data_IF_545945862832
#
_entry.id   IF_545945862832
#
_cell.length_a   1.000
_cell.length_b   1.000
_cell.length_c   1.000
_cell.angle_alpha   90.00
_cell.angle_beta   90.00
_cell.angle_gamma   90.00
#
_symmetry.space_group_name_H-M   'P 1'
#
loop_
_entity.id
_entity.type
_entity.pdbx_description
1 polymer ?
#
# COMPACT_ATOMS: atom_id res chain seq x y z
N UNK A 1 49.43 8.76 29.78
CA UNK A 1 49.16 7.75 28.92
C UNK A 1 48.13 6.48 29.15
N UNK A 2 47.81 6.19 30.52
CA UNK A 2 46.82 5.45 31.34
C UNK A 2 45.44 6.45 31.24
N UNK A 3 45.38 7.83 31.74
CA UNK A 3 43.95 8.68 31.63
C UNK A 3 43.82 8.75 30.27
N UNK A 4 44.10 9.09 29.09
CA UNK A 4 43.99 9.19 27.96
C UNK A 4 43.44 8.25 27.71
N UNK A 5 43.96 6.63 27.52
CA UNK A 5 43.31 5.76 27.16
C UNK A 5 41.91 5.28 28.18
N UNK A 6 41.97 5.94 29.56
CA UNK A 6 40.62 4.95 30.18
C UNK A 6 39.62 6.28 29.90
N UNK A 7 39.60 7.39 29.28
CA UNK A 7 39.05 8.63 28.42
C UNK A 7 38.56 8.44 27.21
N UNK A 8 39.33 7.48 26.17
CA UNK A 8 39.03 7.02 24.86
C UNK A 8 38.02 5.26 25.47
N UNK A 9 38.52 4.82 26.42
CA UNK A 9 37.40 3.56 26.55
C UNK A 9 35.80 4.35 26.98
N UNK A 10 36.00 5.29 28.05
CA UNK A 10 34.75 5.45 28.51
C UNK A 10 33.98 6.35 26.92
N UNK A 11 34.13 7.01 26.63
CA UNK A 11 33.93 7.37 25.36
C UNK A 11 33.39 6.50 24.78
N UNK A 12 34.32 5.08 24.40
CA UNK A 12 33.81 4.24 23.54
C UNK A 12 32.70 3.18 24.25
N UNK A 13 32.58 3.07 25.64
CA UNK A 13 31.36 2.67 25.94
C UNK A 13 30.57 3.18 25.66
N UNK A 14 30.44 4.58 26.11
CA UNK A 14 29.60 5.28 25.50
C UNK A 14 28.15 5.66 24.98
N UNK A 15 29.29 5.05 23.52
CA UNK A 15 28.67 5.15 22.03
C UNK A 15 27.74 4.08 22.22
N UNK A 16 29.04 3.31 22.73
CA UNK A 16 28.23 1.77 22.33
C UNK A 16 27.02 1.58 23.62
N UNK A 17 27.19 2.17 24.35
CA UNK A 17 25.87 2.11 25.55
C UNK A 17 24.45 3.10 25.07
N UNK A 18 24.70 4.15 24.21
CA UNK A 18 24.05 4.72 23.54
C UNK A 18 23.21 4.45 22.13
N UNK A 19 24.09 3.15 22.02
CA UNK A 19 23.67 2.87 20.49
C UNK A 19 22.95 2.34 20.12
N UNK A 20 21.88 2.03 18.95
CA UNK A 20 21.09 1.30 19.10
C UNK A 20 21.47 -0.28 18.87
N UNK A 21 22.70 -0.57 19.15
CA UNK A 21 22.37 -2.10 19.44
C UNK A 21 22.65 -2.76 21.03
N UNK A 22 22.78 -1.55 21.49
CA UNK A 22 22.47 -1.88 23.09
C UNK A 22 21.22 -1.95 23.43
N UNK A 23 20.22 -0.79 22.92
CA UNK A 23 18.60 -1.01 22.78
C UNK A 23 18.06 -2.57 22.75
N UNK A 24 18.70 -3.33 21.55
CA UNK A 24 18.17 -4.75 21.16
C UNK A 24 18.67 -5.65 22.65
N UNK A 25 19.46 -5.50 23.77
CA UNK A 25 19.86 -6.50 24.49
C UNK A 25 18.97 -6.06 25.79
N UNK A 26 18.96 -4.46 25.92
CA UNK A 26 18.92 -3.34 27.04
C UNK A 26 16.97 -3.46 27.35
N UNK A 27 16.68 -2.78 26.47
CA UNK A 27 15.02 -1.94 26.24
C UNK A 27 14.02 -3.43 26.18
N UNK A 28 12.51 -3.04 26.74
CA UNK A 28 11.99 -4.13 27.03
C UNK A 28 10.93 -4.26 25.80
N UNK A 29 11.40 -5.42 25.47
CA UNK A 29 10.71 -5.21 23.47
C UNK A 29 11.84 -5.29 22.89
N UNK A 30 13.06 -4.79 22.83
CA UNK A 30 14.04 -4.50 21.70
C UNK A 30 14.38 -5.87 20.65
N UNK A 31 13.59 -7.05 21.49
CA UNK A 31 14.42 -8.15 20.75
C UNK A 31 13.22 -8.29 19.07
N UNK A 32 11.53 -7.41 19.58
CA UNK A 32 10.47 -6.94 18.64
C UNK A 32 11.03 -6.49 17.65
N UNK A 33 11.82 -5.18 17.74
CA UNK A 33 12.30 -4.45 16.68
C UNK A 33 13.12 -5.10 15.75
N UNK A 34 14.12 -6.19 16.68
CA UNK A 34 15.33 -7.55 15.94
C UNK A 34 14.18 -8.10 14.98
N UNK A 35 13.01 -8.77 14.83
CA UNK A 35 12.55 -9.63 14.62
C UNK A 35 12.00 -8.77 13.65
N UNK A 36 11.42 -7.59 13.59
CA UNK A 36 11.10 -6.15 12.71
C UNK A 36 12.35 -6.19 11.27
N UNK A 37 13.42 -6.18 11.81
CA UNK A 37 14.14 -5.90 10.92
C UNK A 37 14.54 -7.44 9.95
N UNK A 38 14.77 -8.40 10.93
CA UNK A 38 14.57 -9.81 10.15
C UNK A 38 13.28 -9.66 8.72
N UNK A 39 12.02 -9.31 9.30
CA UNK A 39 10.56 -9.45 8.07
C UNK A 39 11.34 -8.55 7.24
N UNK A 40 11.72 -7.21 7.84
CA UNK A 40 12.63 -6.64 6.43
C UNK A 40 13.25 -6.62 5.39
N UNK A 41 14.24 -7.28 5.96
CA UNK A 41 15.30 -8.33 5.16
C UNK A 41 14.60 -9.23 4.31
N UNK A 42 13.74 -9.81 4.77
CA UNK A 42 12.95 -10.89 3.83
C UNK A 42 12.21 -10.51 3.02
N UNK A 43 11.31 -9.54 3.18
CA UNK A 43 10.29 -8.42 2.09
C UNK A 43 11.71 -7.80 1.38
N UNK A 44 12.76 -7.20 1.75
CA UNK A 44 14.11 -6.93 0.64
C UNK A 44 14.24 -7.86 -0.46
N UNK A 45 14.53 -8.99 0.19
CA UNK A 45 15.04 -10.48 -0.16
C UNK A 45 13.70 -10.75 -1.21
N UNK A 46 12.36 -10.94 -0.83
CA UNK A 46 11.78 -10.87 -1.81
C UNK A 46 11.23 -9.98 -2.83
N UNK A 47 11.76 -8.75 -3.04
CA UNK A 47 11.49 -7.68 -3.88
C UNK A 47 12.76 -7.53 -4.83
N UNK A 48 14.02 -7.78 -4.56
CA UNK A 48 15.21 -7.91 -4.94
C UNK A 48 15.61 -9.11 -5.86
N UNK A 49 15.30 -10.20 -5.20
CA UNK A 49 15.78 -10.93 -5.63
C UNK A 49 14.79 -12.12 -6.40
N UNK A 50 13.51 -11.93 -5.92
CA UNK A 50 12.60 -13.04 -6.66
C UNK A 50 11.74 -11.96 -7.44
N UNK A 51 11.93 -10.60 -7.63
CA UNK A 51 11.40 -9.62 -8.30
C UNK A 51 9.65 -9.46 -8.12
N UNK A 52 8.78 -9.82 -6.68
CA UNK A 52 7.70 -9.82 -6.12
C UNK A 52 7.74 -8.24 -5.39
N UNK A 53 7.18 -7.66 -6.87
CA UNK A 53 6.41 -5.75 -6.64
C UNK A 53 7.32 -5.31 -6.16
N UNK A 54 8.45 -5.01 -7.41
CA UNK A 54 10.13 -4.46 -6.42
C UNK A 54 9.16 -3.08 -6.26
N UNK A 55 8.75 -2.41 -7.10
CA UNK A 55 8.38 -1.24 -6.87
C UNK A 55 7.95 -0.46 -5.64
N UNK A 56 7.21 -0.99 -5.12
CA UNK A 56 6.22 -0.96 -3.73
C UNK A 56 7.09 -1.80 -2.90
N UNK A 57 7.34 -3.30 -3.21
CA UNK A 57 7.92 -3.93 -1.46
C UNK A 57 9.24 -3.41 -1.37
N UNK A 58 10.41 -2.86 -2.10
CA UNK A 58 11.57 -2.41 -2.05
C UNK A 58 11.27 -0.90 -0.68
N UNK A 59 10.35 0.00 -1.22
CA UNK A 59 10.51 1.31 -0.62
C UNK A 59 9.56 0.94 1.07
N UNK A 60 8.93 -0.06 1.08
CA UNK A 60 7.66 -0.59 2.17
C UNK A 60 8.89 -1.13 2.96
N UNK A 61 9.57 -2.20 2.55
CA UNK A 61 10.64 -3.13 3.52
C UNK A 61 11.82 -1.96 3.84
N UNK A 62 12.04 -0.80 3.19
CA UNK A 62 12.74 0.10 3.48
C UNK A 62 12.71 0.98 4.83
N UNK A 63 11.22 1.49 4.53
CA UNK A 63 11.07 2.20 5.05
C UNK A 63 10.63 1.42 6.81
N UNK A 64 10.40 0.32 6.67
CA UNK A 64 10.01 -0.54 7.82
C UNK A 64 11.33 -0.88 8.23
N UNK A 65 11.81 -0.67 7.60
CA UNK A 65 13.71 -1.15 8.30
C UNK A 65 13.85 0.21 8.92
N UNK A 66 14.13 1.56 8.89
CA UNK A 66 14.06 3.18 9.25
C UNK A 66 13.32 2.98 10.34
N UNK A 67 12.05 2.58 10.27
CA UNK A 67 11.42 2.48 11.62
C UNK A 67 11.23 1.48 13.01
N UNK A 68 11.92 0.71 12.29
CA UNK A 68 12.55 -0.46 13.58
C UNK A 68 13.73 -0.43 13.53
N UNK A 69 14.51 0.39 13.14
CA UNK A 69 15.95 0.98 13.59
C UNK A 69 15.64 1.68 15.38
N UNK A 70 16.31 0.91 16.53
CA UNK A 70 16.15 1.58 17.58
C UNK A 70 16.62 2.93 17.75
N UNK A 71 16.32 3.55 18.57
CA UNK A 71 17.05 5.21 18.86
C UNK A 71 17.18 6.10 17.74
N UNK A 72 16.76 5.53 16.07
CA UNK A 72 16.88 6.30 15.28
C UNK A 72 15.54 7.87 15.22
N UNK A 73 14.57 7.50 16.02
CA UNK A 73 13.25 8.79 16.25
C UNK A 73 12.83 9.04 14.98
N UNK A 74 12.78 8.26 14.01
CA UNK A 74 11.70 8.06 12.41
C UNK A 74 10.65 7.76 12.57
N UNK A 75 9.61 7.58 13.80
CA UNK A 75 8.76 7.05 13.61
C UNK A 75 7.95 8.18 13.50
N UNK A 76 6.69 7.59 12.99
CA UNK A 76 5.51 8.84 12.70
C UNK A 76 4.90 9.03 14.22
N UNK A 77 4.71 10.11 14.48
CA UNK A 77 3.86 10.90 15.59
C UNK A 77 2.34 11.27 15.78
N UNK A 78 2.15 10.87 14.82
CA UNK A 78 0.89 11.25 14.66
C UNK A 78 0.33 10.31 13.92
N UNK A 79 -0.78 10.30 14.14
CA UNK A 79 -2.03 9.99 14.00
C UNK A 79 -3.52 10.83 13.08
N UNK A 80 -3.37 11.69 12.95
CA UNK A 80 -4.42 12.71 12.37
C UNK A 80 -3.53 13.79 11.94
N UNK A 81 -4.28 14.57 10.70
CA UNK A 81 -3.68 15.68 10.47
C UNK A 81 -3.93 16.67 11.46
N UNK A 82 -4.44 17.14 12.86
CA UNK A 82 -4.47 17.72 13.86
C UNK A 82 -3.45 17.86 14.28
N UNK A 83 -3.11 16.04 14.87
CA UNK A 83 -1.74 16.12 15.80
C UNK A 83 -0.60 16.28 14.72
N UNK A 84 -0.51 16.56 13.27
CA UNK A 84 0.67 16.92 12.26
C UNK A 84 1.02 18.16 12.73
N UNK A 85 -0.10 19.38 12.70
CA UNK A 85 -0.14 20.63 13.07
C UNK A 85 0.14 20.78 14.01
N UNK A 86 0.18 20.23 15.14
CA UNK A 86 0.06 19.94 16.43
C UNK A 86 1.82 19.89 16.83
N UNK A 87 1.99 18.88 16.21
CA UNK A 87 3.60 18.72 16.02
C UNK A 87 4.61 19.46 15.29
N UNK A 88 4.32 20.10 14.60
CA UNK A 88 4.70 21.12 13.78
C UNK A 88 4.87 22.62 14.53
N UNK A 89 3.61 22.65 15.19
CA UNK A 89 3.59 23.92 16.26
C UNK A 89 4.57 23.79 17.71
N UNK A 90 4.94 22.32 17.78
CA UNK A 90 5.89 22.18 19.02
C UNK A 90 4.61 21.65 20.47
N UNK A 91 3.69 21.60 20.15
CA UNK A 91 2.93 21.40 21.26
C UNK A 91 2.53 19.97 21.75
N UNK A 92 3.62 18.66 20.65
CA UNK A 92 3.25 17.33 21.00
C UNK A 92 4.77 17.42 21.98
N UNK A 93 4.66 16.38 23.04
CA UNK A 93 5.75 16.20 24.06
C UNK A 93 5.45 14.89 24.04
N UNK A 94 7.22 14.10 23.97
CA UNK A 94 7.25 13.00 24.62
C UNK A 94 6.89 12.41 25.66
N UNK A 95 7.21 11.46 26.56
CA UNK A 95 6.53 10.89 28.13
C UNK A 95 7.65 11.60 28.69
N UNK A 96 9.00 12.15 28.16
CA UNK A 96 9.92 12.78 29.23
C UNK A 96 9.84 14.16 29.48
N UNK A 97 8.63 14.45 29.03
CA UNK A 97 8.14 16.21 28.43
C UNK A 97 8.71 16.80 27.00
N UNK A 98 9.97 16.11 26.66
CA UNK A 98 10.78 16.76 25.72
C UNK A 98 9.26 17.39 24.57
N UNK A 99 9.88 18.16 23.78
CA UNK A 99 9.08 19.13 22.50
C UNK A 99 9.22 17.59 21.85
N UNK A 100 8.66 17.18 20.89
CA UNK A 100 8.73 16.65 19.57
C UNK A 100 8.97 16.95 18.33
N UNK A 101 9.88 16.97 17.25
CA UNK A 101 10.36 17.87 16.26
C UNK A 101 9.74 16.40 15.29
N UNK A 102 9.12 17.41 14.02
CA UNK A 102 8.95 16.40 13.01
C UNK A 102 9.97 15.94 12.10
N UNK A 103 10.22 14.60 11.75
CA UNK A 103 11.20 14.16 10.99
C UNK A 103 10.69 13.95 9.49
N UNK A 104 12.05 13.30 8.55
CA UNK A 104 11.66 13.26 7.55
C UNK A 104 10.16 12.79 7.05
N UNK A 105 10.17 11.24 7.64
CA UNK A 105 8.74 10.15 7.36
C UNK A 105 7.71 10.66 7.97
N UNK A 106 7.54 11.91 8.94
CA UNK A 106 6.24 12.56 9.42
C UNK A 106 5.99 13.36 8.20
N UNK A 107 6.53 14.29 7.20
CA UNK A 107 6.23 14.95 6.12
C UNK A 107 5.98 13.93 5.54
N UNK A 108 6.20 12.94 4.91
CA UNK A 108 5.96 11.77 3.67
C UNK A 108 4.87 11.48 4.65
N UNK A 109 4.85 10.86 5.37
CA UNK A 109 3.45 10.05 5.69
C UNK A 109 1.91 11.52 5.86
N UNK A 110 2.07 12.39 5.56
CA UNK A 110 1.05 13.56 5.57
C UNK A 110 0.31 13.11 4.42
N UNK A 111 1.13 12.81 3.06
CA UNK A 111 0.35 12.73 2.26
C UNK A 111 -0.26 11.57 1.81
N UNK A 112 0.17 10.51 2.68
CA UNK A 112 -0.83 9.23 2.99
C UNK A 112 -2.43 10.18 3.63
N UNK A 113 -2.22 10.42 5.00
CA UNK A 113 -3.15 10.91 5.83
C UNK A 113 -3.92 11.99 4.91
N UNK A 114 -3.03 12.70 4.22
CA UNK A 114 -4.39 13.65 3.35
C UNK A 114 -4.61 12.92 2.34
N UNK A 115 -4.34 11.97 1.74
CA UNK A 115 -4.63 11.38 0.94
C UNK A 115 -4.56 11.54 0.03
N UNK A 116 -3.88 12.17 -0.77
CA UNK A 116 -2.86 12.58 -2.04
C UNK A 116 -2.15 11.48 -2.70
N UNK A 117 -1.58 10.49 -1.84
CA UNK A 117 -0.37 9.94 -2.95
C UNK A 117 -1.87 8.87 -3.93
N UNK A 118 -2.60 8.39 -2.96
CA UNK A 118 -3.51 7.00 -3.97
C UNK A 118 -4.16 7.75 -5.27
N UNK A 119 -4.60 8.76 -5.06
CA UNK A 119 -5.26 9.33 -6.79
C UNK A 119 -3.81 9.64 -7.45
N UNK A 120 -2.86 9.92 -6.86
CA UNK A 120 -1.75 10.75 -7.85
C UNK A 120 -1.64 9.00 -8.92
N UNK A 121 -1.28 8.08 -8.27
CA UNK A 121 -1.17 6.76 -8.72
C UNK A 121 -1.83 6.29 -9.48
N UNK A 122 -2.89 6.40 -9.01
CA UNK A 122 -4.58 6.33 -10.01
C UNK A 122 -4.48 7.05 -11.05
N UNK A 123 -3.48 8.28 -11.22
CA UNK A 123 -3.64 9.09 -12.62
C UNK A 123 -2.75 8.89 -13.09
N UNK A 124 -1.81 8.13 -12.65
CA UNK A 124 0.10 7.40 -13.65
C UNK A 124 -0.75 6.39 -13.97
N UNK A 125 -1.74 5.40 -13.41
CA UNK A 125 -2.81 3.98 -13.84
C UNK A 125 -3.46 4.31 -14.84
N UNK A 126 -4.26 5.10 -14.78
CA UNK A 126 -5.42 5.63 -15.82
C UNK A 126 -4.49 6.24 -17.06
N UNK A 127 -3.52 6.62 -16.98
CA UNK A 127 -2.52 7.46 -18.37
C UNK A 127 -2.17 5.81 -19.06
N UNK A 128 -1.51 4.80 -18.22
CA UNK A 128 -1.31 3.30 -18.74
C UNK A 128 -2.09 2.87 -19.00
N UNK A 129 -3.64 3.07 -18.56
CA UNK A 129 -4.93 2.02 -19.56
C UNK A 129 -5.29 2.21 -20.55
N UNK A 130 -5.92 0.67 -21.25
CA UNK A 130 -6.71 1.11 -22.42
C UNK A 130 -7.97 0.54 -21.90
N UNK A 131 -8.85 1.43 -22.47
CA UNK A 131 -10.27 1.03 -22.17
C UNK A 131 -11.07 1.14 -23.17
N UNK A 132 -10.32 0.99 -23.96
CA UNK A 132 -11.19 0.28 -25.20
C UNK A 132 -11.98 -1.17 -25.54
N UNK A 133 -10.88 -2.08 -24.98
CA UNK A 133 -11.63 -3.17 -24.83
C UNK A 133 -13.02 -3.18 -23.52
N UNK A 134 -12.72 -2.42 -23.00
CA UNK A 134 -14.12 -2.05 -21.67
C UNK A 134 -15.22 -1.44 -22.78
N UNK A 135 -15.12 -0.65 -23.42
CA UNK A 135 -15.65 0.07 -24.31
C UNK A 135 -16.29 -0.56 -25.34
N UNK A 136 -15.89 -1.36 -26.06
CA UNK A 136 -15.88 -1.97 -27.00
C UNK A 136 -16.87 -3.33 -26.42
N UNK A 137 -16.94 -4.20 -25.33
CA UNK A 137 -17.50 -5.02 -24.84
C UNK A 137 -17.98 -4.95 -23.05
N UNK A 138 -18.81 -3.82 -23.30
CA UNK A 138 -19.43 -3.60 -21.62
C UNK A 138 -19.87 -4.46 -20.87
N UNK A 139 -20.75 -5.86 -21.35
CA UNK A 139 -20.51 -7.12 -20.85
C UNK A 139 -19.68 -7.53 -19.61
N UNK A 140 -18.12 -6.94 -20.24
CA UNK A 140 -17.02 -7.25 -18.93
C UNK A 140 -16.93 -6.46 -18.01
N UNK A 141 -17.55 -5.75 -17.92
CA UNK A 141 -18.42 -5.13 -16.60
C UNK A 141 -18.48 -6.13 -15.22
N UNK A 142 -19.08 -7.34 -15.97
CA UNK A 142 -20.00 -8.12 -15.22
C UNK A 142 -19.01 -9.03 -14.68
N UNK A 143 -17.71 -9.23 -15.31
CA UNK A 143 -16.53 -10.07 -14.50
C UNK A 143 -15.74 -9.51 -13.65
N UNK A 144 -15.84 -7.68 -13.72
CA UNK A 144 -15.19 -6.78 -12.94
C UNK A 144 -16.20 -6.93 -11.33
N UNK A 145 -17.93 -7.07 -11.68
CA UNK A 145 -18.47 -7.02 -10.10
C UNK A 145 -18.47 -8.41 -9.56
N UNK A 146 -18.52 -9.66 -10.51
CA UNK A 146 -18.04 -10.89 -10.04
C UNK A 146 -16.83 -10.97 -9.47
N UNK A 147 -15.95 -10.53 -9.65
CA UNK A 147 -14.31 -10.19 -8.74
C UNK A 147 -14.78 -9.99 -6.87
N UNK A 148 -15.41 -8.46 -7.10
CA UNK A 148 -15.74 -7.78 -6.14
C UNK A 148 -16.49 -8.59 -4.99
N UNK A 149 -17.05 -9.73 -5.34
CA UNK A 149 -17.79 -10.69 -4.24
C UNK A 149 -16.43 -11.16 -3.41
N UNK A 150 -15.17 -11.51 -3.77
CA UNK A 150 -14.05 -11.51 -2.98
C UNK A 150 -14.40 -10.23 -1.71
N UNK A 151 -14.18 -9.25 -1.98
CA UNK A 151 -14.30 -8.70 -0.92
C UNK A 151 -14.92 -8.25 -0.08
N UNK A 152 -16.13 -8.81 -0.39
CA UNK A 152 -17.49 -9.16 0.78
C UNK A 152 -17.55 -10.23 1.87
N UNK A 153 -16.95 -11.45 1.28
CA UNK A 153 -16.87 -12.32 1.63
C UNK A 153 -15.78 -12.13 2.51
N UNK A 154 -15.23 -11.96 2.69
CA UNK A 154 -13.58 -11.14 3.12
C UNK A 154 -14.45 -10.14 4.49
N UNK A 155 -15.29 -9.46 4.16
CA UNK A 155 -15.01 -8.47 4.61
C UNK A 155 -16.25 -8.80 5.96
N UNK A 156 -17.33 -9.80 5.57
CA UNK A 156 -18.15 -11.04 6.40
C UNK A 156 -17.38 -11.74 7.32
N UNK A 157 -15.77 -12.42 7.20
CA UNK A 157 -14.90 -13.38 7.26
C UNK A 157 -14.29 -12.79 8.54
N UNK A 158 -13.83 -11.37 8.36
CA UNK A 158 -13.52 -10.53 9.15
C UNK A 158 -14.09 -10.27 10.56
N UNK A 159 -15.66 -9.57 10.26
CA UNK A 159 -16.66 -9.57 11.04
C UNK A 159 -16.55 -10.81 12.13
N UNK A 160 -16.76 -11.89 11.42
CA UNK A 160 -17.02 -13.20 12.60
C UNK A 160 -16.01 -13.28 13.02
N UNK A 161 -14.88 -12.51 12.82
CA UNK A 161 -13.34 -13.16 13.78
C UNK A 161 -13.13 -11.80 14.75
N UNK A 162 -14.33 -11.01 15.05
CA UNK A 162 -14.70 -9.53 15.89
C UNK A 162 -13.98 -8.75 15.36
N UNK A 163 -13.41 -8.26 14.58
CA UNK A 163 -12.90 -7.14 13.88
C UNK A 163 -14.00 -6.38 13.89
N UNK A 164 -14.12 -4.69 13.95
CA UNK A 164 -14.83 -3.98 13.80
C UNK A 164 -15.61 -3.50 12.25
N UNK A 165 -16.48 -3.07 11.98
CA UNK A 165 -16.86 -2.94 10.46
C UNK A 165 -15.99 -1.67 9.79
N UNK A 166 -15.54 -0.85 10.30
CA UNK A 166 -13.97 -0.52 9.86
C UNK A 166 -13.30 -1.35 9.57
N UNK A 167 -12.86 -2.06 10.00
CA UNK A 167 -11.35 -2.95 10.36
C UNK A 167 -11.67 -3.61 9.22
N UNK A 168 -12.84 -4.19 8.89
CA UNK A 168 -13.18 -5.43 8.15
C UNK A 168 -13.46 -4.83 6.90
N UNK A 169 -14.23 -3.55 6.45
CA UNK A 169 -13.80 -2.88 5.48
C UNK A 169 -12.24 -2.63 4.80
N UNK A 170 -11.51 -2.59 5.54
CA UNK A 170 -9.87 -2.22 5.22
C UNK A 170 -9.08 -3.57 4.75
N UNK A 171 -9.81 -4.66 5.60
CA UNK A 171 -9.20 -6.00 5.60
C UNK A 171 -10.15 -6.68 4.12
N UNK A 172 -11.06 -6.62 3.99
CA UNK A 172 -11.80 -6.96 2.55
C UNK A 172 -11.63 -6.00 1.28
N UNK A 173 -10.89 -4.98 1.22
CA UNK A 173 -10.39 -4.34 0.68
C UNK A 173 -9.34 -5.06 -0.69
N UNK A 174 -8.34 -5.66 0.34
CA UNK A 174 -7.43 -7.01 0.01
C UNK A 174 -7.58 -7.41 -0.94
N UNK A 175 -8.90 -7.81 -0.70
CA UNK A 175 -9.27 -8.69 -1.82
C UNK A 175 -9.50 -8.34 -3.63
N UNK A 176 -9.29 -6.90 -3.30
CA UNK A 176 -9.41 -6.50 -4.72
C UNK A 176 -8.00 -6.13 -5.54
N UNK A 177 -7.38 -6.31 -4.60
CA UNK A 177 -5.85 -6.73 -5.55
C UNK A 177 -5.15 -5.66 -6.07
N UNK A 178 -5.55 -4.70 -5.38
CA UNK A 178 -5.05 -2.96 -5.64
C UNK A 178 -4.38 -2.19 -4.92
N UNK A 179 -2.98 -2.46 -4.51
CA UNK A 179 -2.57 -1.79 -3.32
C UNK A 179 -2.91 -0.48 -2.75
N UNK A 180 -2.70 0.65 -3.64
CA UNK A 180 -3.38 1.88 -3.45
C UNK A 180 -4.48 2.11 -3.29
N UNK A 181 -5.57 1.40 -3.58
CA UNK A 181 -6.81 1.45 -2.98
C UNK A 181 -6.95 0.95 -1.11
N UNK A 182 -6.17 -0.09 -0.98
CA UNK A 182 -6.55 -0.33 -0.15
C UNK A 182 -5.55 0.52 1.09
N UNK A 183 -4.83 0.81 0.63
CA UNK A 183 -3.97 2.12 1.71
C UNK A 183 -4.99 3.09 1.72
N UNK A 184 -5.19 3.79 0.70
CA UNK A 184 -6.47 4.50 0.89
C UNK A 184 -7.64 4.48 1.97
N UNK A 185 -8.53 3.34 1.75
CA UNK A 185 -9.66 2.89 2.03
C UNK A 185 -9.11 2.88 3.65
N UNK A 186 -7.86 1.71 3.54
CA UNK A 186 -7.59 1.56 5.18
C UNK A 186 -7.10 3.16 5.84
N UNK A 187 -6.34 4.32 5.38
CA UNK A 187 -6.35 5.05 6.14
C UNK A 187 -7.24 6.10 6.23
N UNK A 188 -8.61 5.96 5.76
CA UNK A 188 -9.74 6.80 6.17
C UNK A 188 -10.48 5.68 7.07
N UNK A 189 -10.72 4.24 6.97
CA UNK A 189 -11.65 3.65 7.74
C UNK A 189 -10.82 3.03 9.11
N UNK A 190 -9.13 2.46 9.26
CA UNK A 190 -8.70 2.18 10.05
C UNK A 190 -7.17 2.51 10.12
N UNK A 191 -6.75 3.42 10.31
CA UNK A 191 -5.25 4.05 10.33
C UNK A 191 -4.64 3.26 11.13
N UNK A 192 -4.87 2.51 12.16
CA UNK A 192 -4.46 1.74 13.14
C UNK A 192 -3.48 0.34 12.72
N UNK A 193 -4.49 0.35 11.48
CA UNK A 193 -3.81 -1.26 10.57
C UNK A 193 -3.45 -0.93 9.15
N UNK A 194 -2.84 0.40 9.20
CA UNK A 194 -2.16 0.97 7.53
C UNK A 194 -1.10 0.34 7.29
N UNK A 195 -0.19 0.28 8.15
CA UNK A 195 0.97 -1.18 7.71
C UNK A 195 1.38 -2.07 7.50
N UNK A 196 -0.18 -2.59 8.50
CA UNK A 196 -0.35 -4.47 8.36
C UNK A 196 -0.87 -4.60 7.80
N UNK A 197 -1.94 -3.64 6.78
CA UNK A 197 -3.10 -3.69 5.77
C UNK A 197 -1.86 -4.16 4.40
N UNK A 198 -0.50 -2.44 4.31
CA UNK A 198 -0.41 -2.27 3.25
C UNK A 198 0.92 -3.77 2.77
N UNK A 199 1.34 -4.14 4.35
CA UNK A 199 2.09 -5.46 3.81
C UNK A 199 1.60 -6.61 3.58
N UNK A 200 0.34 -6.88 3.81
CA UNK A 200 -0.84 -8.03 3.72
C UNK A 200 -1.29 -7.84 2.13
N UNK A 201 -1.51 -6.84 1.82
CA UNK A 201 -1.88 -6.31 0.00
C UNK A 201 -0.43 -7.01 -0.49
N UNK A 202 0.02 -5.98 -0.41
CA UNK A 202 1.48 -6.31 -1.26
C UNK A 202 2.19 -7.73 -1.32
N UNK A 203 1.90 -8.15 -0.51
CA UNK A 203 2.28 -9.85 0.15
C UNK A 203 1.45 -10.56 -1.11
N UNK A 204 0.08 -10.48 -0.57
CA UNK A 204 -0.68 -11.16 -1.44
C UNK A 204 -0.70 -10.80 -2.90
N UNK A 205 -1.19 -9.69 -3.85
CA UNK A 205 -0.43 -9.31 -5.01
C UNK A 205 0.95 -10.25 -5.35
N UNK A 206 2.05 -9.97 -4.47
CA UNK A 206 3.01 -10.86 -5.01
C UNK A 206 2.63 -12.54 -5.53
N UNK A 207 1.85 -13.24 -4.50
CA UNK A 207 1.80 -14.39 -4.84
C UNK A 207 0.63 -14.76 -5.43
N UNK A 208 -0.68 -13.56 -6.27
CA UNK A 208 -1.45 -14.06 -7.00
C UNK A 208 -0.79 -14.58 -8.60
N UNK A 209 0.60 -14.24 -9.03
CA UNK A 209 0.82 -15.02 -10.35
C UNK A 209 1.19 -16.89 -9.78
N UNK A 210 1.39 -17.03 -8.64
CA UNK A 210 1.62 -18.32 -8.46
C UNK A 210 0.67 -19.09 -8.14
N UNK A 211 -0.62 -18.50 -6.72
CA UNK A 211 -1.88 -19.19 -6.89
C UNK A 211 -2.88 -19.38 -7.85
N UNK A 212 -2.64 -18.24 -9.04
CA UNK A 212 -3.82 -17.91 -9.87
C UNK A 212 -3.74 -19.60 -10.71
N UNK A 213 -2.44 -19.70 -11.58
CA UNK A 213 -2.26 -20.88 -12.82
C UNK A 213 -2.84 -22.25 -12.17
N UNK A 214 -2.48 -22.44 -11.08
CA UNK A 214 -3.22 -24.09 -10.27
C UNK A 214 -4.48 -24.14 -10.33
N UNK A 215 -4.99 -23.06 -9.50
CA UNK A 215 -6.81 -23.03 -9.30
C UNK A 215 -7.45 -22.47 -11.25
N UNK A 216 -7.19 -22.29 -11.95
CA UNK A 216 -7.75 -22.08 -13.02
C UNK A 216 -7.46 -23.02 -13.77
N UNK A 217 -6.52 -23.97 -13.84
CA UNK A 217 -6.02 -25.50 -14.06
C UNK A 217 -7.20 -26.09 -13.53
N UNK A 218 -7.48 -26.27 -12.08
CA UNK A 218 -8.36 -26.94 -11.43
C UNK A 218 -10.10 -26.81 -12.40
N UNK A 219 -10.39 -25.39 -12.60
CA UNK A 219 -11.68 -25.20 -12.42
C UNK A 219 -12.46 -24.98 -13.83
N UNK A 220 -11.02 -25.18 -14.67
CA UNK A 220 -11.26 -25.16 -16.15
C UNK A 220 -10.72 -26.42 -16.92
N UNK A 221 -11.81 -26.77 -17.83
CA UNK A 221 -10.92 -28.02 -18.99
C UNK A 221 -9.98 -27.21 -20.01
N UNK A 222 -9.10 -28.04 -20.48
CA UNK A 222 -8.26 -27.82 -21.82
C UNK A 222 -8.58 -27.09 -23.06
N UNK A 223 -10.30 -27.68 -23.28
CA UNK A 223 -11.12 -27.11 -24.13
C UNK A 223 -11.94 -25.53 -23.96
N UNK A 224 -11.89 -25.17 -23.13
CA UNK A 224 -12.04 -24.09 -22.35
C UNK A 224 -10.93 -22.90 -22.77
N UNK A 225 -9.96 -23.39 -22.15
CA UNK A 225 -8.65 -22.67 -22.31
C UNK A 225 -8.09 -22.51 -23.75
N UNK A 226 -8.13 -23.10 -24.34
CA UNK A 226 -8.11 -23.29 -25.75
C UNK A 226 -8.71 -22.53 -26.54
N UNK A 227 -9.76 -21.61 -26.15
CA UNK A 227 -10.77 -20.54 -27.03
C UNK A 227 -10.03 -19.53 -27.19
N UNK A 228 -9.92 -19.40 -28.61
CA UNK A 228 -9.38 -18.28 -28.72
C UNK A 228 -10.27 -16.52 -28.82
N UNK A 229 -10.00 -15.42 -27.75
CA UNK A 229 -11.22 -14.63 -27.72
C UNK A 229 -11.32 -14.25 -29.41
N UNK A 230 -12.61 -13.68 -29.85
CA UNK A 230 -12.62 -13.14 -30.92
C UNK A 230 -12.42 -11.58 -31.26
N UNK A 231 -12.17 -11.00 -32.14
CA UNK A 231 -11.56 -9.16 -32.17
C UNK A 231 -12.42 -8.58 -31.81
N UNK A 232 -12.35 -7.63 -31.14
CA UNK A 232 -13.68 -6.64 -30.28
C UNK A 232 -13.54 -5.77 -31.66
N UNK A 233 -14.61 -4.99 -31.41
CA UNK A 233 -15.19 -4.07 -32.55
C UNK A 233 -14.22 -2.38 -32.22
N UNK A 234 -13.78 -1.90 -33.08
CA UNK A 234 -13.44 -0.99 -33.20
C UNK A 234 -13.99 0.21 -32.48
N UNK A 235 -13.06 0.82 -31.94
CA UNK A 235 -13.46 1.94 -30.66
C UNK A 235 -13.07 3.49 -31.33
N UNK A 236 -13.95 4.34 -31.77
CA UNK A 236 -13.91 5.32 -32.12
C UNK A 236 -12.93 6.47 -31.04
N UNK A 237 -11.80 7.31 -31.86
CA UNK A 237 -11.46 8.42 -30.83
C UNK A 237 -12.09 9.13 -30.06
N UNK A 238 -13.77 9.40 -30.77
CA UNK A 238 -14.44 10.10 -29.54
C UNK A 238 -15.02 9.80 -28.84
N UNK A 239 -15.41 8.22 -28.80
CA UNK A 239 -15.83 7.18 -27.74
C UNK A 239 -14.40 7.37 -26.43
N UNK A 240 -13.10 7.13 -26.85
CA UNK A 240 -11.97 7.31 -26.14
C UNK A 240 -11.92 8.22 -25.33
N UNK A 241 -12.68 9.42 -25.99
CA UNK A 241 -11.85 10.90 -25.06
C UNK A 241 -13.28 11.08 -24.35
N UNK A 242 -14.53 10.38 -24.48
CA UNK A 242 -15.83 10.82 -23.69
C UNK A 242 -15.86 9.81 -22.59
N UNK A 243 -15.58 8.95 -22.89
CA UNK A 243 -15.51 7.40 -21.94
C UNK A 243 -15.23 8.13 -20.52
N UNK A 244 -13.69 8.44 -20.44
CA UNK A 244 -13.35 9.12 -19.11
C UNK A 244 -14.09 10.33 -18.69
N UNK A 245 -14.23 11.07 -19.19
CA UNK A 245 -15.46 11.98 -18.89
C UNK A 245 -16.76 11.78 -18.12
N UNK A 246 -17.55 11.02 -19.63
CA UNK A 246 -18.90 10.01 -18.29
C UNK A 246 -18.67 9.56 -17.53
N UNK A 247 -17.54 8.62 -17.40
CA UNK A 247 -17.27 8.05 -16.30
C UNK A 247 -16.91 8.44 -14.93
N UNK A 248 -16.24 10.01 -14.86
CA UNK A 248 -16.35 10.66 -13.73
C UNK A 248 -17.12 11.68 -13.46
N UNK A 249 -18.11 11.89 -14.09
CA UNK A 249 -19.26 12.43 -13.93
C UNK A 249 -20.38 11.60 -13.26
N UNK A 250 -20.35 10.38 -14.10
CA UNK A 250 -21.26 9.15 -13.01
C UNK A 250 -21.41 9.08 -11.76
N UNK A 251 -20.02 8.46 -11.91
CA UNK A 251 -19.58 7.69 -10.49
C UNK A 251 -19.41 8.63 -9.52
N UNK A 252 -19.34 9.82 -10.09
CA UNK A 252 -18.78 10.85 -8.70
C UNK A 252 -20.06 11.09 -8.15
N UNK A 253 -21.08 11.40 -9.47
CA UNK A 253 -22.53 11.41 -8.59
C UNK A 253 -23.11 10.66 -7.84
N UNK A 254 -22.92 9.77 -8.20
CA UNK A 254 -23.10 8.36 -7.58
C UNK A 254 -22.59 7.55 -6.33
N UNK A 255 -21.03 8.01 -6.30
CA UNK A 255 -20.66 7.72 -5.35
C UNK A 255 -19.65 8.84 -5.18
N UNK A 256 -19.87 9.80 -4.46
CA UNK A 256 -18.83 11.20 -4.13
C UNK A 256 -17.83 10.98 -3.28
N UNK A 257 -17.46 10.26 -2.27
CA UNK A 257 -16.39 9.63 -1.92
C UNK A 257 -15.20 8.82 -2.80
N UNK A 258 -15.77 8.01 -4.35
CA UNK A 258 -15.07 7.31 -4.97
C UNK A 258 -14.33 8.79 -6.01
N UNK A 259 -14.88 10.03 -5.55
CA UNK A 259 -14.70 10.98 -6.85
C UNK A 259 -13.03 11.39 -6.76
N UNK A 260 -12.46 11.53 -5.64
CA UNK A 260 -11.07 11.83 -5.80
C UNK A 260 -9.79 10.73 -6.54
N UNK A 261 -10.55 8.92 -6.26
CA UNK A 261 -9.98 7.84 -6.89
C UNK A 261 -10.35 7.62 -8.61
N UNK A 262 -11.73 7.67 -8.68
CA UNK A 262 -12.43 7.19 -10.21
C UNK A 262 -11.55 8.57 -10.77
N UNK A 263 -11.89 9.79 -10.40
CA UNK A 263 -11.65 11.00 -11.41
C UNK A 263 -10.11 11.14 -11.63
N UNK A 264 -9.51 11.22 -10.76
CA UNK A 264 -7.92 10.65 -10.90
C UNK A 264 -7.62 9.70 -11.92
N UNK A 265 -8.27 8.66 -11.78
CA UNK A 265 -8.39 7.66 -12.78
C UNK A 265 -8.51 8.37 -14.40
N UNK A 266 -9.56 8.47 -14.44
CA UNK A 266 -10.01 9.02 -15.83
C UNK A 266 -9.49 10.26 -16.49
N UNK A 267 -8.92 10.86 -15.24
CA UNK A 267 -8.47 12.06 -16.11
C UNK A 267 -6.85 11.27 -16.37
N UNK A 268 -6.28 10.49 -16.25
CA UNK A 268 -4.92 10.27 -16.80
C UNK A 268 -5.48 9.41 -17.64
N UNK A 269 -6.39 8.62 -17.64
CA UNK A 269 -6.97 8.44 -19.41
C UNK A 269 -7.18 9.32 -20.00
N UNK A 270 -7.95 10.66 -20.12
CA UNK A 270 -8.11 11.68 -20.54
C UNK A 270 -6.93 12.24 -21.58
N UNK A 271 -5.95 12.07 -20.84
CA UNK A 271 -4.52 13.21 -20.75
C UNK A 271 -4.08 12.62 -21.94
N UNK A 272 -3.82 10.31 -21.75
CA UNK A 272 -3.42 10.10 -23.03
C UNK A 272 -4.42 9.84 -24.10
N UNK A 273 -5.38 9.73 -23.93
CA UNK A 273 -6.52 9.92 -25.25
C UNK A 273 -6.91 11.13 -26.16
N UNK A 274 -6.67 11.70 -25.37
CA UNK A 274 -6.89 13.21 -26.16
C UNK A 274 -5.74 13.13 -27.21
N UNK A 275 -4.21 13.19 -27.45
CA UNK A 275 -3.39 12.78 -28.01
C UNK A 275 -2.54 14.50 -28.30
N UNK A 276 -3.51 15.62 -27.57
CA UNK A 276 -2.39 16.67 -26.77
C UNK A 276 -1.66 16.95 -25.81
N UNK A 277 -2.08 16.03 -24.97
CA UNK A 277 -0.94 15.69 -23.81
C UNK A 277 -0.40 15.24 -23.58
N UNK A 278 0.35 14.46 -24.72
CA UNK A 278 1.47 13.20 -24.60
C UNK A 278 2.49 13.28 -23.62
N UNK A 279 3.11 14.55 -23.31
CA UNK A 279 4.28 14.71 -22.54
C UNK A 279 3.79 14.70 -21.41
N UNK A 280 2.70 14.82 -21.34
CA UNK A 280 1.99 15.57 -19.44
C UNK A 280 1.21 13.60 -19.39
N UNK A 281 0.89 13.16 -19.80
CA UNK A 281 0.83 11.71 -19.50
C UNK A 281 1.75 10.91 -19.68
N UNK A 282 2.88 10.93 -20.21
CA UNK A 282 4.59 10.68 -20.16
C UNK A 282 5.14 10.64 -18.58
N UNK A 283 4.65 12.07 -18.23
CA UNK A 283 5.33 12.03 -16.94
C UNK A 283 4.32 11.96 -15.72
N UNK A 284 3.07 11.49 -16.31
CA UNK A 284 2.30 10.70 -15.30
C UNK A 284 2.23 9.45 -15.08
N UNK A 285 2.64 8.83 -16.10
CA UNK A 285 2.92 7.10 -16.56
C UNK A 285 4.38 6.78 -15.61
N UNK A 286 4.70 7.51 -15.83
CA UNK A 286 6.68 6.88 -15.22
C UNK A 286 7.18 7.98 -14.54
N UNK A 287 7.24 9.07 -14.23
CA UNK A 287 8.38 10.14 -13.10
C UNK A 287 7.26 10.05 -12.14
N UNK A 288 6.33 10.97 -12.40
CA UNK A 288 4.69 10.85 -10.93
C UNK A 288 4.81 10.04 -10.26
N UNK A 289 4.01 8.48 -11.35
CA UNK A 289 3.83 7.43 -10.13
C UNK A 289 5.02 7.28 -9.91
N UNK A 290 6.41 6.79 -10.18
CA UNK A 290 7.87 6.37 -9.46
C UNK A 290 7.66 7.41 -8.43
N UNK A 291 7.62 8.37 -8.53
CA UNK A 291 7.98 9.26 -6.57
C UNK A 291 7.31 8.84 -6.32
N UNK A 292 5.98 8.99 -6.42
CA UNK A 292 4.60 9.14 -5.56
C UNK A 292 4.72 7.27 -4.56
N UNK A 293 5.16 6.17 -5.72
CA UNK A 293 5.13 5.11 -5.45
C UNK A 293 6.66 4.92 -3.97
N UNK A 294 7.83 5.92 -4.59
CA UNK A 294 8.77 5.76 -3.82
C UNK A 294 8.15 6.38 -2.11
N UNK A 295 7.52 7.99 -2.44
CA UNK A 295 6.77 8.23 -1.14
C UNK A 295 6.03 7.76 -0.25
N UNK A 296 4.93 6.91 -1.12
CA UNK A 296 3.98 6.38 -0.16
C UNK A 296 4.77 4.72 -0.18
N UNK A 297 5.16 4.20 -0.40
CA UNK A 297 5.81 2.68 0.12
C UNK A 297 6.86 3.57 1.94
N UNK A 298 8.03 4.62 1.29
CA UNK A 298 8.39 4.38 2.46
C UNK A 298 7.73 4.97 3.86
N UNK A 299 6.59 5.49 3.38
CA UNK A 299 6.17 6.48 4.78
C UNK A 299 4.93 5.33 5.32
N UNK A 300 4.24 4.51 4.53
CA UNK A 300 3.77 3.24 4.79
C UNK A 300 4.45 2.33 5.37
N UNK A 301 5.66 1.63 4.68
CA UNK A 301 6.74 1.07 5.61
C UNK A 301 6.67 1.32 7.26
N UNK A 302 6.91 2.71 7.60
CA UNK A 302 7.09 3.06 8.43
C UNK A 302 6.18 3.34 9.51
N UNK A 303 5.29 2.93 9.05
CA UNK A 303 4.14 2.93 10.30
C UNK A 303 4.23 1.11 10.66
N UNK A 304 4.85 0.51 10.09
CA UNK A 304 4.93 -0.83 10.67
C UNK A 304 5.80 -1.04 11.55
N UNK A 305 5.30 -0.43 12.46
CA UNK A 305 6.36 -0.82 13.66
C UNK A 305 6.18 -2.01 14.40
N UNK A 306 7.50 -2.32 15.48
CA UNK A 306 7.50 -3.38 16.04
C UNK A 306 5.95 -3.93 16.69
N UNK A 307 5.21 -3.39 17.57
CA UNK A 307 4.09 -3.36 18.61
C UNK A 307 3.02 -3.41 17.43
N UNK A 308 2.86 -2.48 16.83
CA UNK A 308 2.03 -2.39 15.80
C UNK A 308 1.31 -4.01 14.73
N UNK A 309 2.63 -4.51 14.38
CA UNK A 309 2.91 -5.41 13.58
C UNK A 309 2.99 -6.76 14.47
N UNK A 310 3.17 -6.77 15.56
CA UNK A 310 3.50 -8.05 16.15
C UNK A 310 2.55 -7.86 17.33
N UNK A 311 1.40 -8.31 17.11
CA UNK A 311 0.32 -8.55 17.94
C UNK A 311 -1.15 -9.82 16.91
N UNK A 312 -1.49 -10.05 18.12
CA UNK A 312 -2.53 -11.09 17.81
C UNK A 312 -3.54 -10.48 16.33
N UNK A 313 -4.20 -9.23 16.34
CA UNK A 313 -4.89 -9.08 14.76
C UNK A 313 -4.10 -9.08 13.53
N UNK A 314 -2.89 -8.76 13.87
CA UNK A 314 -2.19 -9.10 12.68
C UNK A 314 -2.00 -10.56 11.84
N UNK A 315 -2.03 -11.53 13.21
CA UNK A 315 -1.94 -13.01 13.16
C UNK A 315 -3.07 -13.90 12.34
N UNK A 316 -4.18 -12.73 13.13
CA UNK A 316 -5.93 -12.83 12.39
C UNK A 316 -5.82 -12.63 10.95
N UNK A 317 -5.07 -11.57 10.72
CA UNK A 317 -5.31 -11.10 9.24
C UNK A 317 -4.95 -12.02 8.41
N UNK A 318 -3.51 -12.44 8.97
CA UNK A 318 -2.63 -13.34 8.07
C UNK A 318 -3.52 -14.69 7.76
N UNK A 319 -4.39 -15.02 8.63
CA UNK A 319 -5.36 -15.94 8.55
C UNK A 319 -6.73 -15.93 7.78
N UNK A 320 -7.12 -15.11 7.39
CA UNK A 320 -7.85 -14.69 6.72
C UNK A 320 -7.49 -14.45 5.16
N UNK A 321 -6.02 -14.04 5.08
CA UNK A 321 -5.64 -13.92 3.54
C UNK A 321 -4.87 -15.39 3.16
N UNK A 322 -4.74 -15.92 4.38
CA UNK A 322 -4.47 -17.64 3.41
C UNK A 322 -5.71 -18.27 3.22
N UNK A 323 -6.48 -18.32 3.33
CA UNK A 323 -7.81 -18.68 3.35
C UNK A 323 -8.72 -18.22 1.64
N UNK A 324 -8.18 -17.00 1.20
CA UNK A 324 -8.44 -16.20 0.42
C UNK A 324 -8.18 -16.49 -1.43
N UNK A 325 -7.37 -16.90 -1.85
CA UNK A 325 -6.69 -17.55 -3.14
C UNK A 325 -7.47 -17.83 -4.03
N UNK A 326 -8.32 -18.02 -3.62
CA UNK A 326 -9.59 -18.90 -5.08
C UNK A 326 -10.30 -17.95 -5.61
N UNK A 327 -10.11 -16.39 -5.68
CA UNK A 327 -11.12 -15.73 -6.41
C UNK A 327 -10.67 -15.03 -7.88
N UNK A 328 -9.58 -14.34 -8.01
CA UNK A 328 -8.80 -13.77 -8.71
C UNK A 328 -9.09 -14.45 -10.23
N UNK A 329 -8.58 -15.87 -9.43
CA UNK A 329 -8.25 -17.06 -10.78
C UNK A 329 -9.67 -17.37 -11.46
N UNK A 330 -11.06 -16.67 -11.06
CA UNK A 330 -11.95 -17.74 -11.72
C UNK A 330 -12.56 -16.39 -12.86
N UNK A 331 -11.96 -15.32 -13.04
CA UNK A 331 -11.75 -14.15 -13.69
C UNK A 331 -11.51 -13.85 -14.99
N UNK A 332 -9.89 -14.35 -15.04
CA UNK A 332 -8.71 -13.94 -15.98
C UNK A 332 -8.92 -15.48 -16.69
#
# INVERSE_FOLDING_TARGET
MSEILRGVWEVIVQIFSNSGYAYFFTADGGWKNAVMLVVAFVFLYLGIKKGFEPLLMIPIAFGMLLANIPSANLAVHYSSIHEFIDLMAGRLTDASGAVLSPGLIDFLYFGVKAGVYPPLIFMGIGAMTDFAPLIANPSSFILGAAAQLGIFFTYVGAILLGFTPQQAGSIGIIGGADGPTAIFVTSQLAPELLGTIAVAAYSYMALVPIIQPPIMRALTTKKERSVVMGNLRPVSKLEKILFPILVTVIVSLLLPDAAALVGMLMFGNLLKESGQTERIAKAAQNELMNIVTILLGLSVGATTSADKFLNLDTLKLSLIHISEPTRQAEIS
#
